data_IF_073528449515
#
_entry.id   IF_073528449515
#
_cell.length_a   1.000
_cell.length_b   1.000
_cell.length_c   1.000
_cell.angle_alpha   90.00
_cell.angle_beta   90.00
_cell.angle_gamma   90.00
#
_symmetry.space_group_name_H-M   'P 1'
#
loop_
_entity.id
_entity.type
_entity.pdbx_description
1 polymer ?
#
# COMPACT_ATOMS: atom_id res chain seq x y z
N UNK A 1 -46.03 -18.56 -37.55
CA UNK A 1 -44.90 -17.90 -37.22
C UNK A 1 -45.77 -17.10 -35.91
N UNK A 2 -45.97 -18.35 -35.22
CA UNK A 2 -46.28 -17.52 -33.21
C UNK A 2 -45.62 -18.35 -32.60
N UNK A 3 -44.52 -19.10 -32.40
CA UNK A 3 -43.50 -19.40 -31.41
C UNK A 3 -42.41 -18.89 -31.17
N UNK A 4 -41.99 -17.80 -32.05
CA UNK A 4 -40.87 -17.51 -31.91
C UNK A 4 -40.83 -16.14 -30.77
N UNK A 5 -41.87 -15.55 -29.78
CA UNK A 5 -42.21 -15.31 -28.95
C UNK A 5 -41.75 -15.66 -27.04
N UNK A 6 -41.87 -16.89 -27.35
CA UNK A 6 -41.44 -17.80 -26.28
C UNK A 6 -39.85 -18.11 -25.77
N UNK A 7 -39.14 -17.96 -26.86
CA UNK A 7 -37.63 -18.52 -26.90
C UNK A 7 -36.83 -16.75 -25.55
N UNK A 8 -37.62 -16.38 -25.75
CA UNK A 8 -36.84 -14.49 -25.48
C UNK A 8 -37.13 -14.29 -23.83
N UNK A 9 -37.83 -15.31 -23.10
CA UNK A 9 -38.24 -14.97 -21.84
C UNK A 9 -37.22 -15.95 -20.56
N UNK A 10 -36.45 -16.69 -21.31
CA UNK A 10 -35.51 -17.47 -20.26
C UNK A 10 -34.35 -17.23 -20.47
N UNK A 11 -33.98 -15.65 -20.81
CA UNK A 11 -32.52 -15.00 -20.88
C UNK A 11 -32.32 -13.82 -20.03
N UNK A 12 -32.99 -13.67 -19.21
CA UNK A 12 -32.55 -12.44 -18.42
C UNK A 12 -32.78 -13.12 -16.73
N UNK A 13 -31.43 -14.12 -16.04
CA UNK A 13 -31.26 -14.20 -14.89
C UNK A 13 -29.88 -13.93 -15.26
N UNK A 14 -29.72 -13.09 -15.31
CA UNK A 14 -28.63 -12.22 -15.25
C UNK A 14 -28.14 -12.46 -13.71
N UNK A 15 -27.07 -13.19 -13.18
CA UNK A 15 -26.81 -13.20 -11.98
C UNK A 15 -26.21 -12.04 -11.61
N UNK A 16 -26.77 -11.15 -10.65
CA UNK A 16 -26.03 -10.06 -10.13
C UNK A 16 -26.43 -11.14 -8.39
N UNK A 17 -25.00 -11.95 -8.89
CA UNK A 17 -24.29 -11.47 -7.28
C UNK A 17 -23.55 -10.41 -7.01
N UNK A 18 -24.85 -9.98 -6.12
CA UNK A 18 -24.19 -8.90 -5.27
C UNK A 18 -22.63 -9.86 -4.70
N UNK A 19 -21.88 -9.64 -5.07
CA UNK A 19 -20.52 -9.73 -4.11
C UNK A 19 -21.23 -8.16 -3.69
N UNK A 20 -21.35 -8.46 -2.10
CA UNK A 20 -21.67 -7.94 -0.92
C UNK A 20 -20.48 -8.68 -0.55
N UNK A 21 -19.09 -7.97 -0.81
CA UNK A 21 -17.88 -8.58 0.27
C UNK A 21 -18.28 -7.79 1.27
N UNK A 22 -18.13 -8.35 2.07
CA UNK A 22 -18.67 -8.10 3.77
C UNK A 22 -17.05 -7.74 3.73
N UNK A 23 -16.88 -6.65 3.37
CA UNK A 23 -15.59 -5.24 3.95
C UNK A 23 -16.15 -5.70 5.33
N UNK A 24 -15.66 -6.43 6.33
CA UNK A 24 -16.54 -6.58 7.48
C UNK A 24 -15.95 -5.24 7.97
N UNK A 25 -17.41 -4.70 8.37
CA UNK A 25 -16.79 -3.29 8.94
C UNK A 25 -16.23 -2.79 10.04
N UNK A 26 -14.92 -2.56 10.74
CA UNK A 26 -14.70 -2.44 11.69
C UNK A 26 -15.33 -1.43 12.54
N UNK A 27 -15.50 -2.02 13.84
CA UNK A 27 -16.52 -1.10 14.68
C UNK A 27 -15.43 -0.58 15.71
N UNK A 28 -15.17 0.64 15.31
CA UNK A 28 -14.20 1.34 16.29
C UNK A 28 -14.84 2.07 17.51
N UNK A 29 -14.16 1.78 18.78
CA UNK A 29 -14.76 1.81 20.07
C UNK A 29 -14.55 3.47 20.41
N UNK A 30 -13.39 4.27 19.91
CA UNK A 30 -13.68 5.68 19.97
C UNK A 30 -12.96 6.32 18.60
N UNK A 31 -12.85 7.69 18.21
CA UNK A 31 -12.58 8.33 17.13
C UNK A 31 -11.13 8.28 17.15
N UNK A 32 -10.29 7.91 17.91
CA UNK A 32 -8.58 7.82 17.81
C UNK A 32 -8.43 6.56 17.34
N UNK A 33 -8.78 5.18 17.23
CA UNK A 33 -9.05 4.16 16.83
C UNK A 33 -9.36 4.19 15.39
N UNK A 34 -10.67 4.59 15.26
CA UNK A 34 -10.78 5.09 13.89
C UNK A 34 -9.53 5.96 12.72
N UNK A 35 -9.33 7.08 13.51
CA UNK A 35 -7.70 8.01 13.02
C UNK A 35 -6.64 6.84 12.83
N UNK A 36 -6.60 6.04 13.93
CA UNK A 36 -5.50 5.09 13.59
C UNK A 36 -5.46 4.06 12.49
N UNK A 37 -6.78 3.54 12.58
CA UNK A 37 -7.24 2.68 11.08
C UNK A 37 -6.85 3.29 9.74
N UNK A 38 -7.72 4.49 9.70
CA UNK A 38 -6.96 4.89 8.63
C UNK A 38 -6.19 5.77 8.22
N UNK A 39 -5.21 5.67 9.08
CA UNK A 39 -3.85 6.43 8.66
C UNK A 39 -2.82 4.73 8.28
N UNK A 40 -3.54 4.05 8.94
CA UNK A 40 -2.65 2.24 8.83
C UNK A 40 -3.05 2.25 7.22
N UNK A 41 -4.53 2.06 6.86
CA UNK A 41 -4.99 1.84 5.38
C UNK A 41 -4.36 2.54 4.38
N UNK A 42 -4.26 3.93 4.74
CA UNK A 42 -3.72 4.78 3.62
C UNK A 42 -2.56 4.67 3.43
N UNK A 43 -1.31 4.76 4.77
CA UNK A 43 0.04 3.78 4.22
C UNK A 43 -0.04 2.25 3.87
N UNK A 44 -1.10 1.56 3.88
CA UNK A 44 -1.08 0.55 2.92
C UNK A 44 -0.96 0.57 1.77
N UNK A 45 -2.04 1.62 1.31
CA UNK A 45 -2.56 1.43 0.04
C UNK A 45 -1.83 2.73 -1.05
N UNK A 46 -1.24 3.31 -0.03
CA UNK A 46 -0.36 4.66 -0.68
C UNK A 46 1.21 4.72 -0.82
N UNK A 47 1.10 3.66 0.24
CA UNK A 47 3.37 3.93 0.68
C UNK A 47 3.56 3.21 -0.43
N UNK A 48 4.17 3.76 -1.53
CA UNK A 48 5.35 3.13 -2.23
C UNK A 48 6.65 3.22 -1.30
N UNK A 49 7.09 1.77 -0.97
CA UNK A 49 8.25 1.70 -0.79
C UNK A 49 9.35 2.22 -1.73
N UNK A 50 10.09 3.80 -1.38
CA UNK A 50 11.16 4.27 -1.61
C UNK A 50 12.63 3.20 -1.90
N UNK A 51 13.03 3.00 -3.28
CA UNK A 51 14.21 2.28 -3.62
C UNK A 51 15.36 3.48 -3.68
N UNK A 52 16.58 3.41 -2.85
CA UNK A 52 17.62 4.48 -3.14
C UNK A 52 18.82 3.75 -3.62
N UNK A 53 19.03 2.65 -5.14
CA UNK A 53 20.22 1.70 -5.25
C UNK A 53 21.92 2.62 -4.87
N UNK A 54 21.12 3.33 -5.44
CA UNK A 54 22.66 4.97 -5.43
C UNK A 54 23.24 4.72 -3.56
N UNK A 55 22.31 4.47 -2.58
CA UNK A 55 22.50 4.42 -1.34
C UNK A 55 23.13 2.77 -0.93
N UNK A 56 22.77 1.87 -2.17
CA UNK A 56 22.40 0.40 -1.77
C UNK A 56 24.52 0.01 -0.97
N UNK A 57 25.03 0.58 -0.73
CA UNK A 57 26.04 0.36 -0.14
C UNK A 57 26.39 0.12 1.21
N UNK A 58 27.66 -0.73 1.84
CA UNK A 58 28.30 -0.95 2.96
C UNK A 58 28.62 0.79 3.32
N UNK A 59 27.44 1.67 4.46
CA UNK A 59 28.33 2.18 5.58
C UNK A 59 28.91 1.47 6.55
N UNK A 60 30.82 2.13 7.21
CA UNK A 60 31.47 1.75 7.99
C UNK A 60 31.74 3.05 8.41
N UNK A 61 31.56 3.47 9.98
CA UNK A 61 32.27 4.25 10.77
C UNK A 61 33.23 3.69 10.76
N UNK A 62 34.57 5.27 10.30
CA UNK A 62 35.85 5.44 10.97
C UNK A 62 36.74 5.94 12.35
N UNK A 63 35.72 6.90 12.28
CA UNK A 63 36.12 7.63 13.75
C UNK A 63 34.68 9.04 13.22
N UNK A 64 34.20 9.81 14.37
CA UNK A 64 33.10 10.48 14.68
C UNK A 64 32.40 11.46 13.63
N UNK A 65 33.38 11.62 12.76
CA UNK A 65 33.19 12.58 11.84
C UNK A 65 33.66 11.71 10.12
N UNK A 66 34.00 10.74 10.30
CA UNK A 66 34.68 10.35 9.51
C UNK A 66 34.09 8.94 8.92
N UNK A 67 33.22 8.77 7.69
CA UNK A 67 32.61 7.56 7.16
C UNK A 67 33.11 7.10 5.59
N UNK A 68 33.22 5.11 5.43
CA UNK A 68 33.46 4.75 4.80
C UNK A 68 32.27 4.46 3.91
N UNK A 69 31.73 4.69 2.78
CA UNK A 69 30.89 4.20 1.92
C UNK A 69 31.13 3.72 0.55
N UNK A 70 31.43 2.34 0.61
CA UNK A 70 32.13 0.95 -0.12
C UNK A 70 33.52 1.55 -0.50
N UNK A 71 33.79 2.03 -1.63
CA UNK A 71 35.19 2.51 -1.91
C UNK A 71 35.32 4.15 -1.23
N UNK A 72 34.52 4.85 -0.95
CA UNK A 72 34.34 6.41 -1.06
C UNK A 72 34.77 6.50 0.59
N UNK A 73 35.08 7.83 0.77
CA UNK A 73 35.60 7.90 2.24
C UNK A 73 34.72 9.28 2.36
N UNK A 74 34.01 9.64 3.14
CA UNK A 74 33.15 10.60 3.12
C UNK A 74 33.59 11.39 4.70
N UNK A 75 33.90 13.16 4.84
CA UNK A 75 33.99 13.67 6.15
C UNK A 75 33.40 14.29 6.34
N UNK A 76 32.76 14.72 6.98
CA UNK A 76 31.07 15.52 7.50
C UNK A 76 31.90 17.27 8.32
N UNK A 77 32.00 17.83 7.41
CA UNK A 77 32.55 19.18 7.86
C UNK A 77 31.35 19.42 8.38
N UNK A 78 31.67 20.52 9.59
CA UNK A 78 30.74 21.02 10.36
C UNK A 78 29.74 20.40 11.05
N UNK A 79 30.40 19.71 11.96
CA UNK A 79 30.41 18.73 13.32
C UNK A 79 30.65 20.02 14.54
N UNK A 80 29.70 21.05 14.62
CA UNK A 80 29.50 21.94 15.51
C UNK A 80 28.46 21.31 16.96
#
# INVERSE_FOLDING_TARGET
MKYLLLAALLFVVTTNAQNDSQTEKKVFANQGEQEKYRVEVFFKDNYSAQSYPEFSGKITEIDFNTFKFDDQVIVLDNIN
#
